data_IF_039058112637
#
_entry.id   IF_039058112637
#
_cell.length_a   1.000
_cell.length_b   1.000
_cell.length_c   1.000
_cell.angle_alpha   90.00
_cell.angle_beta   90.00
_cell.angle_gamma   90.00
#
_symmetry.space_group_name_H-M   'P 1'
#
loop_
_entity.id
_entity.type
_entity.pdbx_description
1 polymer ?
#
# COMPACT_ATOMS: atom_id res chain seq x y z
N UNK A 1 55.42 -63.28 -13.35
CA UNK A 1 54.42 -63.76 -14.66
C UNK A 1 52.51 -63.69 -13.28
N UNK A 2 53.09 -63.84 -12.32
CA UNK A 2 52.10 -63.53 -11.36
C UNK A 2 51.35 -61.98 -10.85
N UNK A 3 52.23 -61.29 -11.66
CA UNK A 3 51.67 -59.67 -12.16
C UNK A 3 50.52 -59.67 -13.11
N UNK A 4 50.74 -59.79 -14.15
CA UNK A 4 49.99 -59.89 -15.26
C UNK A 4 48.19 -60.74 -14.33
N UNK A 5 48.15 -62.02 -14.43
CA UNK A 5 47.14 -62.87 -13.68
C UNK A 5 46.33 -61.76 -12.93
N UNK A 6 47.02 -60.88 -12.15
CA UNK A 6 45.78 -60.27 -11.38
C UNK A 6 45.53 -59.03 -11.49
N UNK A 7 46.04 -58.70 -12.17
CA UNK A 7 45.39 -57.01 -13.27
C UNK A 7 44.19 -57.83 -14.37
N UNK A 8 44.93 -58.98 -14.93
CA UNK A 8 43.18 -59.58 -15.56
C UNK A 8 42.16 -59.83 -14.97
N UNK A 9 42.34 -60.27 -13.76
CA UNK A 9 41.15 -60.50 -12.99
C UNK A 9 40.30 -58.74 -12.41
N UNK A 10 41.56 -58.29 -12.39
CA UNK A 10 41.08 -56.94 -11.30
C UNK A 10 40.51 -56.23 -12.60
N UNK A 11 40.58 -56.07 -14.19
CA UNK A 11 39.90 -55.96 -15.42
C UNK A 11 38.69 -56.42 -15.58
N UNK A 12 38.68 -57.58 -15.43
CA UNK A 12 36.97 -58.49 -15.47
C UNK A 12 36.16 -58.12 -14.33
N UNK A 13 36.58 -57.88 -12.89
CA UNK A 13 35.92 -57.27 -11.83
C UNK A 13 35.30 -56.02 -12.16
N UNK A 14 36.12 -55.06 -12.93
CA UNK A 14 35.52 -54.14 -13.22
C UNK A 14 34.37 -53.87 -14.19
N UNK A 15 34.71 -54.70 -15.33
CA UNK A 15 33.59 -54.87 -16.38
C UNK A 15 32.54 -55.14 -15.73
N UNK A 16 32.16 -56.28 -14.91
CA UNK A 16 31.28 -56.71 -14.29
C UNK A 16 30.65 -56.05 -13.19
N UNK A 17 31.40 -54.98 -12.55
CA UNK A 17 30.94 -53.28 -11.69
C UNK A 17 30.88 -52.37 -12.81
N UNK A 18 31.04 -51.91 -13.98
CA UNK A 18 30.51 -50.85 -14.92
C UNK A 18 29.13 -51.57 -15.19
N UNK A 19 29.20 -53.19 -15.66
CA UNK A 19 28.16 -53.90 -16.72
C UNK A 19 26.93 -53.59 -15.07
N UNK A 20 27.07 -53.79 -14.05
CA UNK A 20 26.39 -53.86 -12.93
C UNK A 20 25.33 -52.37 -12.94
N UNK A 21 26.46 -51.43 -12.64
CA UNK A 21 26.14 -50.28 -12.88
C UNK A 21 25.36 -49.45 -13.97
N UNK A 22 25.29 -50.13 -15.42
CA UNK A 22 24.69 -49.64 -16.16
C UNK A 22 23.73 -49.97 -16.50
N UNK A 23 23.35 -51.71 -16.05
CA UNK A 23 22.08 -51.89 -15.65
C UNK A 23 20.86 -51.79 -14.45
N UNK A 24 21.42 -50.61 -13.57
CA UNK A 24 21.03 -49.67 -12.42
C UNK A 24 21.05 -48.26 -13.21
N UNK A 25 21.70 -47.88 -14.09
CA UNK A 25 21.69 -46.81 -14.61
C UNK A 25 20.66 -46.55 -15.52
N UNK A 26 20.19 -47.45 -16.77
CA UNK A 26 19.62 -47.33 -17.59
C UNK A 26 17.63 -47.23 -17.43
N UNK A 27 17.46 -48.11 -16.47
CA UNK A 27 16.18 -47.72 -16.10
C UNK A 27 15.61 -46.06 -14.93
N UNK A 28 17.19 -45.78 -14.58
CA UNK A 28 17.03 -44.02 -13.74
C UNK A 28 16.90 -42.79 -15.27
N UNK A 29 17.51 -43.55 -15.76
CA UNK A 29 17.93 -42.38 -17.32
C UNK A 29 16.20 -42.59 -18.27
N UNK A 30 16.01 -43.57 -18.31
CA UNK A 30 14.68 -44.11 -18.65
C UNK A 30 13.17 -43.52 -18.40
N UNK A 31 13.42 -43.64 -16.64
CA UNK A 31 12.39 -42.67 -15.55
C UNK A 31 12.88 -41.13 -15.83
N UNK A 32 13.87 -40.41 -15.89
CA UNK A 32 14.15 -39.43 -15.90
C UNK A 32 13.68 -39.16 -17.66
N UNK A 33 14.09 -39.57 -18.38
CA UNK A 33 13.59 -38.91 -19.81
C UNK A 33 11.62 -39.00 -19.88
N UNK A 34 11.33 -40.03 -19.46
CA UNK A 34 9.52 -39.81 -19.00
C UNK A 34 9.36 -38.64 -18.21
N UNK A 35 10.16 -38.09 -17.26
CA UNK A 35 9.03 -37.35 -16.40
C UNK A 35 9.99 -36.18 -17.13
N UNK A 36 11.10 -36.07 -17.90
CA UNK A 36 10.85 -34.69 -19.00
C UNK A 36 10.14 -34.40 -19.95
N UNK A 37 9.19 -35.67 -20.27
CA UNK A 37 8.47 -35.55 -21.25
C UNK A 37 7.21 -34.90 -20.86
N UNK A 38 7.08 -35.55 -19.83
CA UNK A 38 5.49 -34.99 -18.50
C UNK A 38 5.62 -33.63 -18.77
N UNK A 39 6.98 -33.15 -18.25
CA UNK A 39 7.03 -31.69 -17.70
C UNK A 39 6.90 -30.63 -19.06
N UNK A 40 7.69 -31.53 -20.31
CA UNK A 40 7.41 -30.91 -21.92
C UNK A 40 6.22 -30.45 -21.74
N UNK A 41 4.87 -31.60 -21.98
CA UNK A 41 3.76 -31.52 -22.36
C UNK A 41 2.58 -30.57 -21.19
N UNK A 42 3.10 -30.45 -20.54
CA UNK A 42 2.43 -29.35 -19.28
C UNK A 42 2.40 -28.17 -19.39
N UNK A 43 1.65 -27.74 -19.71
CA UNK A 43 1.20 -25.98 -20.51
C UNK A 43 0.93 -25.30 -19.10
N UNK A 44 2.23 -24.25 -18.28
CA UNK A 44 2.41 -24.07 -17.27
C UNK A 44 1.22 -22.73 -17.82
N UNK A 45 -0.08 -22.33 -17.33
CA UNK A 45 -0.85 -20.92 -18.36
C UNK A 45 -0.04 -20.06 -17.70
N UNK A 46 0.32 -19.56 -16.89
CA UNK A 46 0.68 -18.64 -16.47
C UNK A 46 2.14 -18.11 -17.12
N UNK A 47 2.38 -19.10 -17.79
CA UNK A 47 4.03 -18.75 -18.56
C UNK A 47 3.84 -18.80 -19.73
N UNK A 48 2.27 -18.97 -20.09
CA UNK A 48 2.36 -18.81 -21.51
C UNK A 48 0.99 -17.82 -22.27
N UNK A 49 0.80 -17.38 -21.17
CA UNK A 49 -0.19 -16.03 -21.18
C UNK A 49 0.80 -14.52 -21.49
N UNK A 50 -0.02 -13.36 -22.33
CA UNK A 50 0.97 -12.26 -22.53
C UNK A 50 1.46 -11.59 -21.18
N UNK A 51 2.16 -10.63 -21.46
CA UNK A 51 2.58 -10.14 -20.63
C UNK A 51 1.70 -9.62 -19.31
N UNK A 52 0.52 -8.60 -20.15
CA UNK A 52 -0.32 -8.07 -20.01
C UNK A 52 -1.50 -8.46 -19.33
N UNK A 53 -1.90 -9.56 -19.65
CA UNK A 53 -2.91 -10.32 -19.15
C UNK A 53 -2.07 -10.73 -17.63
N UNK A 54 -0.79 -11.15 -18.02
CA UNK A 54 -0.49 -11.70 -16.28
C UNK A 54 0.22 -10.68 -15.70
N UNK A 55 -0.23 -9.16 -15.81
CA UNK A 55 0.18 -7.97 -14.76
C UNK A 55 -1.62 -7.85 -14.68
N UNK A 56 -2.30 -7.88 -15.35
CA UNK A 56 -4.12 -7.50 -14.83
C UNK A 56 -4.55 -9.24 -13.90
N UNK A 57 -4.15 -10.01 -14.17
CA UNK A 57 -4.51 -11.04 -13.19
C UNK A 57 -3.41 -10.66 -11.32
N UNK A 58 -2.39 -10.18 -11.61
CA UNK A 58 -1.60 -9.78 -10.31
C UNK A 58 -2.36 -8.34 -9.63
N UNK A 59 -2.87 -7.57 -10.40
CA UNK A 59 -3.32 -6.61 -10.33
C UNK A 59 -5.06 -6.48 -9.16
N UNK A 60 -5.40 -7.82 -10.39
CA UNK A 60 -7.06 -8.24 -9.20
C UNK A 60 -6.57 -9.07 -8.29
N UNK A 61 -5.21 -9.81 -7.97
CA UNK A 61 -5.07 -10.42 -6.30
C UNK A 61 -4.72 -9.71 -5.31
N UNK A 62 -3.68 -8.32 -5.55
CA UNK A 62 -3.17 -7.83 -4.97
C UNK A 62 -4.01 -6.63 -4.56
N UNK A 63 -4.69 -5.74 -5.75
CA UNK A 63 -5.49 -4.88 -5.61
C UNK A 63 -6.92 -4.45 -5.10
N UNK A 64 -7.51 -4.99 -3.73
CA UNK A 64 -8.66 -4.74 -3.18
C UNK A 64 -8.76 -3.55 -2.51
N UNK A 65 -9.52 -2.52 -3.33
CA UNK A 65 -9.40 -0.93 -2.62
C UNK A 65 -11.03 -1.43 -1.57
N UNK A 66 -10.52 -1.14 -0.13
CA UNK A 66 -9.32 0.15 0.65
C UNK A 66 -8.54 -0.59 1.13
N UNK A 67 -8.27 -1.87 0.77
CA UNK A 67 -6.82 -2.51 1.31
C UNK A 67 -5.21 -2.13 0.08
N UNK A 68 -4.49 -1.53 0.80
CA UNK A 68 -2.90 -1.10 0.32
C UNK A 68 -2.12 -2.00 0.52
N UNK A 69 -1.57 -2.73 -0.30
CA UNK A 69 -0.36 -3.37 0.01
C UNK A 69 0.98 -3.32 0.87
N UNK A 70 1.29 -4.18 2.15
CA UNK A 70 2.55 -4.26 2.45
C UNK A 70 3.13 -4.09 1.32
N UNK A 71 4.92 -4.05 1.96
CA UNK A 71 5.76 -4.07 1.27
C UNK A 71 6.24 -5.69 1.31
N UNK A 72 5.61 -6.41 2.90
CA UNK A 72 6.14 -7.64 2.90
C UNK A 72 5.06 -8.12 2.95
N UNK A 73 5.43 -9.65 2.79
CA UNK A 73 4.59 -10.87 2.64
C UNK A 73 4.09 -11.15 1.38
N UNK A 74 2.35 -12.29 1.44
CA UNK A 74 2.30 -12.81 0.19
C UNK A 74 1.32 -11.72 -0.94
N UNK A 75 0.90 -10.75 -0.19
CA UNK A 75 -0.14 -9.46 -0.64
C UNK A 75 1.01 -8.27 -1.15
N UNK A 76 2.17 -8.76 -1.43
CA UNK A 76 3.10 -7.31 -1.78
C UNK A 76 3.38 -8.04 -3.15
N UNK A 77 3.36 -6.95 -3.54
CA UNK A 77 3.76 -7.32 -5.65
C UNK A 77 5.58 -7.25 -5.45
N UNK A 78 6.13 -7.33 -4.12
CA UNK A 78 7.51 -7.88 -4.14
C UNK A 78 7.63 -9.61 -4.17
N UNK A 79 6.47 -10.39 -3.42
CA UNK A 79 6.26 -12.07 -3.10
C UNK A 79 6.59 -12.29 -5.16
N UNK A 80 5.94 -11.42 -5.71
CA UNK A 80 5.77 -12.00 -7.48
C UNK A 80 7.27 -11.99 -7.88
N UNK A 81 8.36 -10.88 -7.88
CA UNK A 81 9.48 -10.92 -8.24
C UNK A 81 10.03 -12.22 -7.42
N UNK A 82 9.58 -12.84 -6.73
CA UNK A 82 10.85 -14.05 -5.97
C UNK A 82 9.89 -15.92 -6.38
N UNK A 83 9.31 -15.53 -6.85
CA UNK A 83 8.11 -17.05 -7.86
C UNK A 83 9.48 -17.45 -9.17
N UNK A 84 9.56 -16.55 -10.01
CA UNK A 84 10.18 -17.01 -11.30
C UNK A 84 10.50 -15.51 -12.14
N UNK A 85 11.33 -16.78 -12.79
CA UNK A 85 11.99 -15.52 -13.44
C UNK A 85 10.90 -14.24 -14.41
N UNK A 86 10.31 -15.15 -15.10
CA UNK A 86 8.87 -14.91 -15.67
C UNK A 86 8.06 -13.79 -15.01
N UNK A 87 7.83 -14.24 -14.04
CA UNK A 87 6.93 -13.02 -12.85
C UNK A 87 7.89 -12.14 -12.55
N UNK A 88 8.90 -12.24 -12.08
CA UNK A 88 9.48 -11.08 -11.64
C UNK A 88 9.68 -10.14 -13.33
N UNK A 89 10.01 -10.78 -14.24
CA UNK A 89 9.96 -9.85 -15.94
C UNK A 89 9.08 -8.71 -15.79
N UNK A 90 7.57 -9.97 -15.63
CA UNK A 90 6.07 -8.98 -15.49
C UNK A 90 6.30 -7.86 -14.89
N UNK A 91 6.30 -8.37 -13.62
CA UNK A 91 5.66 -7.35 -12.61
C UNK A 91 6.89 -6.30 -12.62
N UNK A 92 8.01 -6.25 -12.62
CA UNK A 92 9.16 -5.60 -12.99
C UNK A 92 8.62 -4.62 -13.63
N UNK A 93 7.51 -4.75 -14.75
CA UNK A 93 7.44 -4.51 -16.33
C UNK A 93 6.24 -3.35 -15.82
N UNK A 94 5.58 -3.74 -15.09
CA UNK A 94 4.33 -2.98 -14.60
C UNK A 94 4.04 -2.13 -13.60
N UNK A 95 4.44 -1.07 -14.04
CA UNK A 95 4.02 0.09 -12.92
C UNK A 95 2.80 0.60 -11.95
N UNK A 96 1.83 -0.22 -12.61
CA UNK A 96 0.25 -0.14 -11.42
C UNK A 96 0.46 -1.24 -10.38
N UNK A 97 1.10 -2.13 -10.87
CA UNK A 97 1.61 -2.90 -9.21
C UNK A 97 2.17 -2.55 -8.45
N UNK A 98 3.09 -1.12 -8.42
CA UNK A 98 3.76 -0.35 -7.57
C UNK A 98 3.27 0.45 -7.01
N UNK A 99 2.08 1.61 -7.72
CA UNK A 99 1.27 2.51 -7.50
C UNK A 99 0.37 2.69 -6.69
N UNK A 100 0.12 1.44 -5.56
CA UNK A 100 -0.50 1.19 -4.55
C UNK A 100 -0.04 0.90 -3.58
N UNK A 101 0.08 1.04 -2.01
CA UNK A 101 1.10 0.63 -1.33
C UNK A 101 1.02 1.04 0.48
N UNK A 102 1.20 0.37 1.60
CA UNK A 102 0.75 0.80 2.94
C UNK A 102 2.78 0.76 3.29
N UNK A 103 2.91 2.10 4.07
CA UNK A 103 3.84 2.18 4.75
C UNK A 103 3.52 2.53 6.06
N UNK A 104 4.12 1.77 7.24
CA UNK A 104 3.62 2.02 8.78
C UNK A 104 4.88 1.92 9.22
N UNK A 105 5.53 2.58 9.73
CA UNK A 105 6.88 3.06 10.44
C UNK A 105 5.98 2.75 11.98
N UNK A 106 6.52 1.65 13.00
CA UNK A 106 5.63 1.33 14.03
C UNK A 106 6.86 0.58 15.02
N UNK A 107 7.78 0.14 13.93
CA UNK A 107 8.91 -0.47 14.84
C UNK A 107 10.25 -0.29 14.30
N UNK A 108 11.25 0.35 14.82
CA UNK A 108 12.63 1.41 14.46
C UNK A 108 13.34 0.70 13.78
N UNK A 109 13.00 -0.84 14.24
CA UNK A 109 14.12 -2.28 13.65
C UNK A 109 13.90 -1.85 12.07
N UNK A 110 12.47 -1.68 11.32
CA UNK A 110 12.75 -1.80 10.01
C UNK A 110 12.60 -0.63 9.41
N UNK A 111 12.41 0.58 10.00
CA UNK A 111 12.67 1.76 9.02
C UNK A 111 13.25 2.05 8.12
N UNK A 112 14.83 1.94 8.26
CA UNK A 112 15.59 2.17 7.42
C UNK A 112 15.37 1.44 5.97
N UNK A 113 14.95 -0.09 6.55
CA UNK A 113 14.40 -0.94 4.70
C UNK A 113 13.51 -0.41 4.32
N UNK A 114 12.18 -0.24 4.75
CA UNK A 114 11.12 0.44 4.84
C UNK A 114 10.97 2.08 3.95
N UNK A 115 12.04 2.61 4.28
CA UNK A 115 12.75 3.63 3.56
C UNK A 115 12.93 3.40 2.45
N UNK A 116 14.07 2.34 2.09
CA UNK A 116 14.50 2.47 0.69
C UNK A 116 13.53 1.48 -0.17
N UNK A 117 12.44 0.51 0.69
CA UNK A 117 11.66 0.08 -0.15
C UNK A 117 10.52 0.83 -0.69
N UNK A 118 10.26 2.37 -0.16
CA UNK A 118 9.34 3.18 -0.42
C UNK A 118 9.97 3.83 -2.02
N UNK A 119 11.19 4.32 -1.81
CA UNK A 119 11.96 4.95 -3.07
C UNK A 119 11.89 3.91 -4.09
N UNK A 120 11.81 2.22 -4.16
CA UNK A 120 11.89 1.45 -5.22
C UNK A 120 10.59 1.27 -5.54
N UNK A 121 9.63 1.39 -4.66
CA UNK A 121 8.00 1.32 -4.92
C UNK A 121 8.09 2.47 -5.64
N UNK A 122 7.96 3.62 -5.58
CA UNK A 122 8.27 5.20 -6.24
C UNK A 122 8.82 4.85 -7.47
N UNK A 123 9.60 4.87 -7.24
CA UNK A 123 10.59 4.62 -8.70
C UNK A 123 9.83 3.39 -9.59
N UNK A 124 9.34 2.19 -9.63
CA UNK A 124 8.53 1.13 -10.20
C UNK A 124 7.23 1.51 -10.51
N UNK A 125 6.71 2.43 -9.69
CA UNK A 125 5.43 2.89 -10.26
C UNK A 125 5.36 3.92 -11.17
N UNK A 126 6.49 4.78 -11.66
CA UNK A 126 6.20 5.64 -13.05
C UNK A 126 5.65 6.95 -12.81
N UNK A 127 5.17 6.65 -13.72
CA UNK A 127 4.09 7.55 -13.73
C UNK A 127 2.16 7.77 -13.23
N UNK A 128 2.51 6.10 -12.38
CA UNK A 128 0.85 5.89 -12.39
C UNK A 128 0.35 6.66 -11.17
N UNK A 129 -1.22 6.83 -10.52
CA UNK A 129 -1.30 7.80 -9.96
C UNK A 129 -1.17 7.04 -8.75
N UNK A 130 -0.80 7.32 -7.62
CA UNK A 130 -0.28 7.00 -6.46
C UNK A 130 -1.49 6.54 -5.17
N UNK A 131 -1.91 5.49 -4.69
CA UNK A 131 -2.71 5.26 -3.55
C UNK A 131 -1.68 5.07 -2.78
N UNK A 132 -1.77 5.67 -1.62
CA UNK A 132 -0.84 5.36 0.06
C UNK A 132 -1.39 5.60 0.83
N UNK A 133 -0.87 4.57 1.77
CA UNK A 133 -1.50 4.59 3.33
C UNK A 133 -0.01 5.02 3.67
N UNK A 134 0.11 6.10 4.57
CA UNK A 134 1.36 6.34 5.55
C UNK A 134 0.73 6.77 7.06
N UNK A 135 1.49 5.45 7.77
CA UNK A 135 1.12 5.63 9.15
C UNK A 135 2.95 5.91 9.73
N UNK A 136 3.14 6.79 11.19
CA UNK A 136 4.17 5.84 11.85
C UNK A 136 4.21 6.18 13.30
N UNK A 137 4.68 5.82 14.32
CA UNK A 137 4.48 6.22 15.48
C UNK A 137 6.30 6.24 16.02
N UNK A 138 6.01 6.99 16.55
CA UNK A 138 7.85 7.65 17.05
C UNK A 138 8.12 7.07 18.68
N UNK A 139 8.82 5.70 18.57
CA UNK A 139 9.17 5.43 20.05
C UNK A 139 10.70 6.20 20.45
N UNK A 140 11.38 7.10 19.62
CA UNK A 140 12.28 7.56 19.85
C UNK A 140 12.52 8.99 18.64
N UNK A 141 13.19 9.96 19.59
CA UNK A 141 13.60 11.23 19.03
C UNK A 141 14.73 11.31 17.30
N UNK A 142 15.23 9.92 17.75
CA UNK A 142 16.08 9.68 16.75
C UNK A 142 16.07 8.87 15.47
N UNK A 143 14.44 8.48 15.96
CA UNK A 143 13.83 8.29 14.53
C UNK A 143 13.09 9.44 13.57
N UNK A 144 13.18 10.43 13.91
CA UNK A 144 12.23 11.76 13.29
C UNK A 144 13.49 12.21 12.15
N UNK A 145 14.35 11.96 11.87
CA UNK A 145 14.91 12.48 10.89
C UNK A 145 14.50 11.12 9.44
N UNK A 146 14.54 10.14 9.87
CA UNK A 146 14.16 8.76 8.91
C UNK A 146 12.59 9.17 8.25
N UNK A 147 11.79 9.53 9.76
CA UNK A 147 10.65 9.61 9.30
C UNK A 147 10.15 10.87 8.35
N UNK A 148 11.13 11.90 8.26
CA UNK A 148 11.07 13.18 7.98
C UNK A 148 11.41 13.19 6.69
N UNK A 149 12.90 12.21 5.96
CA UNK A 149 13.16 11.73 5.10
C UNK A 149 11.72 11.09 3.83
N UNK A 150 11.32 9.99 4.67
CA UNK A 150 9.93 9.50 4.21
C UNK A 150 8.85 10.50 3.58
N UNK A 151 8.45 11.40 4.72
CA UNK A 151 7.53 12.40 4.29
C UNK A 151 7.81 13.01 3.16
N UNK A 152 9.36 13.97 2.65
CA UNK A 152 9.69 14.69 1.92
C UNK A 152 10.00 13.62 0.79
N UNK A 153 10.01 12.69 0.54
CA UNK A 153 10.14 11.24 -0.56
C UNK A 153 8.89 11.44 -0.58
N UNK A 154 7.62 11.04 -0.14
CA UNK A 154 6.04 11.31 -0.69
C UNK A 154 5.62 12.54 -1.15
N UNK A 155 6.04 13.77 -0.75
CA UNK A 155 5.63 15.23 -0.86
C UNK A 155 6.34 15.11 -2.37
N UNK A 156 7.53 14.83 -2.64
CA UNK A 156 7.78 14.79 -3.89
C UNK A 156 7.20 14.17 -4.83
N UNK A 157 6.37 13.45 -4.61
CA UNK A 157 5.15 12.94 -5.86
C UNK A 157 4.17 13.46 -5.38
N UNK A 158 4.10 14.19 -4.31
CA UNK A 158 1.94 14.35 -4.37
C UNK A 158 1.67 14.72 -5.59
N UNK A 159 2.41 15.55 -7.23
CA UNK A 159 1.23 15.80 -8.10
C UNK A 159 0.94 14.52 -8.64
N UNK A 160 1.03 13.19 -8.33
CA UNK A 160 0.75 12.12 -8.65
C UNK A 160 -0.63 11.05 -7.48
N UNK A 161 -0.29 12.06 -6.60
CA UNK A 161 -1.38 11.11 -5.10
C UNK A 161 -2.78 11.55 -5.83
N UNK A 162 -3.79 10.13 -5.74
CA UNK A 162 -5.10 9.63 -6.52
C UNK A 162 -5.54 9.53 -4.65
N UNK A 163 -5.03 8.77 -3.96
CA UNK A 163 -5.40 8.69 -2.83
C UNK A 163 -4.87 7.94 -1.65
N UNK A 164 -4.56 9.10 -0.60
CA UNK A 164 -4.07 9.58 0.22
C UNK A 164 -4.58 9.05 1.68
N UNK A 165 -3.86 8.49 2.57
CA UNK A 165 -4.20 8.06 3.67
C UNK A 165 -3.01 8.47 4.51
N UNK A 166 -2.91 9.22 5.33
CA UNK A 166 -2.13 9.88 6.21
C UNK A 166 -2.36 10.42 7.68
N UNK A 167 -1.74 9.98 8.72
CA UNK A 167 -1.62 10.11 9.96
C UNK A 167 -1.08 10.75 10.85
N UNK A 168 -0.59 12.28 10.21
CA UNK A 168 0.43 13.17 10.67
C UNK A 168 -0.08 13.72 11.87
N UNK A 169 1.28 14.22 12.59
CA UNK A 169 1.99 15.64 13.58
C UNK A 169 1.17 16.43 12.41
N UNK A 170 0.50 17.54 13.46
CA UNK A 170 0.15 19.10 12.66
C UNK A 170 1.43 19.58 11.87
N UNK A 171 2.43 19.65 12.52
CA UNK A 171 3.47 19.77 12.02
C UNK A 171 4.51 19.83 11.17
N UNK A 172 3.54 18.12 10.35
CA UNK A 172 3.98 18.06 9.17
C UNK A 172 3.03 18.17 8.33
N UNK A 173 2.03 17.91 8.34
CA UNK A 173 0.77 18.59 7.71
C UNK A 173 0.87 19.81 6.76
N UNK A 174 1.43 20.73 7.92
CA UNK A 174 1.66 22.51 7.13
C UNK A 174 2.40 22.10 5.55
N UNK A 175 3.63 20.91 5.97
CA UNK A 175 4.22 20.91 4.51
C UNK A 175 3.86 20.34 3.08
N UNK A 176 2.30 19.81 3.15
CA UNK A 176 1.74 19.50 2.12
C UNK A 176 1.36 20.73 1.54
N UNK A 177 1.75 20.69 0.52
CA UNK A 177 1.80 22.20 -0.50
C UNK A 177 2.10 22.01 -1.85
N UNK A 178 1.62 22.54 -2.39
CA UNK A 178 1.55 22.74 -4.23
C UNK A 178 0.32 21.65 -5.24
N UNK A 179 0.10 21.34 -6.07
CA UNK A 179 -0.67 21.17 -7.36
C UNK A 179 -0.65 19.22 -7.05
N UNK A 180 -1.39 19.19 -6.43
CA UNK A 180 -2.30 17.27 -6.61
C UNK A 180 -3.22 17.43 -7.17
N UNK A 181 -3.18 17.30 -8.65
CA UNK A 181 -4.57 17.69 -9.61
C UNK A 181 -5.36 15.95 -9.68
N UNK A 182 -4.61 14.90 -9.60
CA UNK A 182 -5.16 13.47 -9.70
C UNK A 182 -5.79 13.30 -8.43
N UNK A 183 -5.82 14.22 -6.69
CA UNK A 183 -6.08 13.61 -5.82
C UNK A 183 -7.99 13.55 -5.56
N UNK A 184 -8.03 12.66 -5.32
CA UNK A 184 -9.92 12.42 -5.10
C UNK A 184 -10.04 11.81 -4.27
N UNK A 185 -9.43 11.54 -3.23
CA UNK A 185 -9.42 10.79 -1.53
C UNK A 185 -8.35 11.12 -0.97
N UNK A 186 -8.74 11.10 0.56
CA UNK A 186 -7.97 12.11 1.23
C UNK A 186 -8.19 11.15 3.09
N UNK A 187 -7.76 10.85 3.64
CA UNK A 187 -7.99 10.30 5.08
C UNK A 187 -6.87 10.91 5.74
N UNK A 188 -7.04 11.99 7.11
CA UNK A 188 -6.60 12.35 7.27
C UNK A 188 -6.80 12.10 8.85
N UNK A 189 -6.01 11.17 9.54
CA UNK A 189 -5.62 11.41 11.08
C UNK A 189 -4.85 12.44 11.61
N UNK A 190 -4.44 12.43 13.20
CA UNK A 190 -3.54 13.41 13.99
C UNK A 190 -3.13 12.20 15.20
N UNK A 191 -1.78 12.62 14.86
CA UNK A 191 -0.93 11.71 16.23
C UNK A 191 -1.45 12.00 17.41
N UNK A 192 -1.49 10.93 18.19
CA UNK A 192 -2.38 11.18 20.16
C UNK A 192 -1.17 11.78 20.75
N UNK A 193 -2.08 12.79 21.19
CA UNK A 193 -1.18 13.70 22.54
C UNK A 193 -0.56 14.86 21.66
N UNK A 194 -0.53 15.41 20.61
CA UNK A 194 -0.53 16.93 20.20
C UNK A 194 -1.18 17.61 20.81
N UNK A 195 -0.58 18.99 20.84
CA UNK A 195 -1.83 20.20 21.20
C UNK A 195 -1.88 20.39 20.13
N UNK A 196 -3.52 20.97 19.94
CA UNK A 196 -4.07 21.42 18.73
C UNK A 196 -3.09 22.83 18.09
N UNK A 197 -3.01 22.82 16.82
CA UNK A 197 -2.42 24.43 16.31
C UNK A 197 -2.89 25.71 16.32
N UNK A 198 -1.72 26.40 16.98
CA UNK A 198 -2.41 27.75 17.40
C UNK A 198 -3.12 28.47 15.68
N UNK A 199 -2.34 28.10 14.88
CA UNK A 199 -2.58 28.56 13.53
C UNK A 199 -3.17 27.82 12.78
N UNK A 200 -4.01 28.23 12.03
CA UNK A 200 -4.72 27.39 10.56
C UNK A 200 -3.93 27.03 9.60
N UNK A 201 -4.00 25.70 9.45
CA UNK A 201 -3.24 24.73 8.58
C UNK A 201 -4.37 24.69 7.39
N UNK A 202 -3.50 24.87 6.05
CA UNK A 202 -4.36 24.80 4.62
C UNK A 202 -3.76 23.78 4.25
N UNK A 203 -4.81 22.80 3.78
CA UNK A 203 -4.31 21.22 3.34
C UNK A 203 -5.05 21.16 1.75
N UNK A 204 -4.32 20.52 0.93
CA UNK A 204 -5.15 20.22 -0.18
C UNK A 204 -5.59 21.26 -1.17
N UNK A 205 -5.52 22.76 -0.64
CA UNK A 205 -5.88 23.64 -1.55
C UNK A 205 -5.69 23.82 -3.27
N UNK A 206 -4.84 23.18 -3.53
CA UNK A 206 -4.53 23.43 -5.08
C UNK A 206 -4.78 21.44 -5.51
N UNK A 207 -6.13 20.83 -4.76
CA UNK A 207 -6.37 19.37 -5.27
C UNK A 207 -7.91 19.90 -5.96
N UNK A 208 -7.76 20.14 -6.98
CA UNK A 208 -9.07 20.06 -8.09
C UNK A 208 -10.44 19.44 -8.30
N UNK A 209 -10.02 18.02 -7.79
CA UNK A 209 -10.06 16.79 -7.73
C UNK A 209 -11.07 16.17 -6.65
N UNK A 210 -10.57 16.36 -5.67
CA UNK A 210 -10.51 15.94 -3.86
C UNK A 210 -12.15 16.47 -4.25
N UNK A 211 -13.13 14.60 -3.47
CA UNK A 211 -14.37 14.54 -3.08
C UNK A 211 -14.49 13.77 -2.33
N UNK A 212 -13.31 13.05 -2.08
CA UNK A 212 -13.83 11.81 -0.71
C UNK A 212 -13.16 12.62 0.65
N UNK A 213 -13.62 12.73 1.48
CA UNK A 213 -12.53 13.21 2.98
C UNK A 213 -13.01 11.92 3.78
N UNK A 214 -12.00 11.70 4.48
CA UNK A 214 -12.30 10.78 5.68
C UNK A 214 -11.34 12.01 6.90
N UNK A 215 -12.05 11.68 7.95
CA UNK A 215 -11.35 12.42 9.16
C UNK A 215 -11.40 11.51 10.39
N UNK A 216 -10.17 11.19 10.82
CA UNK A 216 -9.51 9.91 12.12
C UNK A 216 -9.99 11.04 13.18
N UNK A 217 -10.00 11.98 13.26
CA UNK A 217 -9.83 12.63 14.55
C UNK A 217 -10.99 14.01 14.83
N UNK A 218 -11.00 14.58 16.02
CA UNK A 218 -11.60 15.97 16.22
C UNK A 218 -10.90 16.91 15.45
N UNK A 219 -11.68 17.75 14.57
CA UNK A 219 -10.98 18.46 13.52
C UNK A 219 -12.05 20.19 13.67
N UNK A 220 -11.81 21.07 13.80
CA UNK A 220 -12.36 22.13 14.25
C UNK A 220 -11.88 23.24 12.69
N UNK A 221 -12.73 23.51 11.67
CA UNK A 221 -12.83 23.95 10.29
C UNK A 221 -12.15 25.16 10.15
N UNK A 222 -11.90 25.79 11.43
CA UNK A 222 -11.30 27.54 11.27
C UNK A 222 -9.99 27.30 11.28
N UNK A 223 -9.32 25.98 11.65
CA UNK A 223 -7.70 25.65 12.11
C UNK A 223 -7.49 24.60 10.44
N UNK A 224 -8.51 23.39 10.58
CA UNK A 224 -8.16 22.80 9.32
C UNK A 224 -8.91 23.21 7.98
N UNK A 225 -8.25 23.61 6.82
CA UNK A 225 -9.09 24.16 5.77
C UNK A 225 -8.76 23.12 4.89
N UNK A 226 -9.92 22.97 4.27
CA UNK A 226 -10.02 21.90 2.95
C UNK A 226 -10.89 22.76 2.15
N UNK A 227 -10.54 22.26 0.85
CA UNK A 227 -11.31 22.71 0.04
C UNK A 227 -12.93 22.10 -0.23
N UNK A 228 -13.75 22.37 1.21
CA UNK A 228 -14.90 21.82 1.44
C UNK A 228 -16.19 22.08 0.27
N UNK A 229 -15.86 22.95 -0.60
CA UNK A 229 -17.02 23.47 -0.95
C UNK A 229 -17.25 22.20 -2.33
N UNK A 230 -16.09 21.49 -2.33
CA UNK A 230 -15.98 20.45 -3.75
C UNK A 230 -16.20 19.02 -3.34
N UNK A 231 -16.53 19.11 -1.52
CA UNK A 231 -16.56 17.23 -1.35
C UNK A 231 -17.65 16.74 -1.35
N UNK A 232 -18.18 15.68 -1.81
CA UNK A 232 -19.57 14.93 -2.02
C UNK A 232 -19.36 13.83 -0.85
N UNK A 233 -18.55 13.36 -0.56
CA UNK A 233 -18.74 12.24 0.46
C UNK A 233 -17.43 12.52 1.65
N UNK A 234 -18.11 12.69 2.88
CA UNK A 234 -17.57 12.72 3.88
C UNK A 234 -17.82 12.03 5.07
N UNK A 235 -16.59 11.34 5.39
CA UNK A 235 -16.64 10.31 6.88
C UNK A 235 -15.82 11.30 7.77
N UNK A 236 -16.86 11.35 8.98
CA UNK A 236 -16.07 11.66 10.37
C UNK A 236 -15.79 10.86 11.38
N UNK A 237 -14.87 10.09 11.99
CA UNK A 237 -15.02 9.23 12.50
C UNK A 237 -14.81 9.79 14.30
N UNK A 238 -14.48 10.57 14.38
CA UNK A 238 -14.37 11.41 15.89
C UNK A 238 -14.50 12.99 15.56
N UNK A 239 -16.03 13.18 15.94
CA UNK A 239 -16.16 14.63 15.91
C UNK A 239 -17.02 15.00 17.22
N UNK A 240 -16.92 16.28 17.60
CA UNK A 240 -18.10 16.61 18.64
C UNK A 240 -19.28 17.13 17.43
N UNK A 241 -20.31 17.34 18.40
CA UNK A 241 -21.65 18.17 17.47
C UNK A 241 -21.43 19.22 16.60
N UNK A 242 -20.87 19.97 17.90
CA UNK A 242 -20.27 21.59 17.28
C UNK A 242 -19.47 21.51 15.41
N UNK A 243 -18.51 20.38 15.92
CA UNK A 243 -17.15 20.90 14.94
C UNK A 243 -18.17 19.65 13.65
N UNK A 244 -18.97 18.93 13.83
CA UNK A 244 -19.89 18.12 12.92
C UNK A 244 -20.70 19.37 12.26
N UNK A 245 -21.64 19.95 12.85
CA UNK A 245 -22.29 21.74 11.95
C UNK A 245 -21.57 22.56 11.67
N UNK A 246 -20.38 22.55 11.98
CA UNK A 246 -19.54 23.48 11.24
C UNK A 246 -18.72 23.42 9.87
N UNK A 247 -18.54 21.60 9.76
CA UNK A 247 -17.94 20.89 8.86
C UNK A 247 -18.95 21.04 7.48
N UNK A 248 -20.42 20.82 7.57
CA UNK A 248 -21.51 20.70 6.90
C UNK A 248 -21.93 22.39 6.90
N UNK A 249 -21.50 23.21 7.43
CA UNK A 249 -21.99 24.62 6.63
C UNK A 249 -21.44 25.03 5.44
N UNK A 250 -19.93 24.70 5.29
CA UNK A 250 -19.13 24.58 4.24
C UNK A 250 -18.97 23.57 2.93
N UNK A 251 -20.33 22.64 3.31
CA UNK A 251 -19.61 21.13 2.16
C UNK A 251 -21.41 21.26 1.59
N UNK A 252 -21.35 22.12 0.62
CA UNK A 252 -22.67 22.35 -0.03
C UNK A 252 -22.62 21.67 -1.22
N UNK A 253 -21.94 20.89 -1.62
CA UNK A 253 -22.82 19.84 -2.89
C UNK A 253 -22.35 18.20 -1.91
N UNK A 254 -22.16 18.28 -0.71
CA UNK A 254 -22.38 16.75 -0.16
C UNK A 254 -23.56 16.05 -0.29
N UNK A 255 -23.35 14.83 -1.01
CA UNK A 255 -24.60 13.49 -1.27
C UNK A 255 -24.07 12.52 -0.51
N UNK A 256 -23.12 12.18 0.65
CA UNK A 256 -22.84 11.04 1.07
C UNK A 256 -22.03 11.63 2.50
N UNK A 257 -22.64 11.45 3.39
CA UNK A 257 -22.31 11.87 4.93
C UNK A 257 -22.23 10.55 6.10
N UNK A 258 -21.34 10.54 6.80
CA UNK A 258 -20.92 9.49 7.94
C UNK A 258 -20.50 10.28 8.92
N UNK A 259 -20.91 10.12 10.23
CA UNK A 259 -20.43 11.06 11.26
C UNK A 259 -20.35 10.05 12.86
N UNK A 260 -19.57 10.19 13.18
CA UNK A 260 -19.41 9.27 14.58
C UNK A 260 -19.06 10.59 15.52
N UNK A 261 -20.23 11.11 16.61
CA UNK A 261 -19.98 11.85 16.93
C UNK A 261 -19.98 11.67 18.52
N UNK A 262 -18.84 11.99 18.95
CA UNK A 262 -18.67 12.08 20.45
C UNK A 262 -19.56 12.76 21.62
N UNK A 263 -19.71 12.47 22.59
CA UNK A 263 -20.63 13.34 23.25
C UNK A 263 -19.29 14.23 24.02
N UNK A 264 -19.30 15.42 23.74
CA UNK A 264 -18.82 16.66 24.34
C UNK A 264 -19.54 17.08 25.44
N UNK A 265 -18.35 18.46 26.49
CA UNK A 265 -19.27 18.70 27.32
C UNK A 265 -20.71 19.70 27.23
N UNK A 266 -21.56 19.92 27.74
CA UNK A 266 -22.74 20.99 27.45
C UNK A 266 -21.79 22.49 27.13
N UNK A 267 -21.57 22.63 25.86
CA UNK A 267 -21.73 23.76 25.97
C UNK A 267 -22.82 24.84 25.73
N UNK A 268 -23.19 25.86 25.75
CA UNK A 268 -23.88 26.92 25.18
C UNK A 268 -24.73 26.34 24.31
N UNK A 269 -26.24 27.01 24.12
CA UNK A 269 -26.86 26.63 23.12
C UNK A 269 -26.60 27.15 22.16
N UNK A 270 -25.98 26.18 21.07
CA UNK A 270 -25.33 26.94 19.49
C UNK A 270 -26.60 26.64 18.66
N UNK A 271 -26.45 27.35 17.58
CA UNK A 271 -27.29 27.46 16.98
C UNK A 271 -27.10 26.10 15.56
N UNK A 272 -27.86 25.40 15.81
CA UNK A 272 -27.44 24.30 15.11
C UNK A 272 -27.96 24.09 13.36
N UNK A 273 -28.39 24.93 12.61
CA UNK A 273 -29.14 25.11 11.54
C UNK A 273 -27.43 25.16 10.06
N UNK A 274 -27.84 24.02 9.38
CA UNK A 274 -27.31 23.73 8.65
C UNK A 274 -27.70 24.12 6.99
N UNK A 275 -27.29 24.67 6.09
CA UNK A 275 -28.32 24.95 4.66
C UNK A 275 -28.35 23.56 4.09
N UNK A 276 -29.70 23.53 3.20
CA UNK A 276 -29.93 22.46 2.85
C UNK A 276 -28.96 21.97 1.65
N UNK A 277 -28.35 20.80 1.88
CA UNK A 277 -27.16 19.78 1.80
C UNK A 277 -28.30 18.57 0.41
N UNK A 278 -27.50 17.89 -0.52
CA UNK A 278 -27.82 17.36 -1.78
C UNK A 278 -27.73 16.13 -1.21
N UNK A 279 -28.04 15.42 -0.02
CA UNK A 279 -27.74 14.21 0.60
C UNK A 279 -28.47 13.47 0.08
N UNK A 280 -27.71 12.28 -0.49
CA UNK A 280 -28.47 10.89 -0.63
C UNK A 280 -28.71 10.20 0.44
N UNK A 281 -27.25 9.97 1.29
CA UNK A 281 -26.87 9.28 2.12
C UNK A 281 -26.04 9.89 3.73
N UNK A 282 -26.94 9.60 4.57
CA UNK A 282 -26.45 10.18 6.16
C UNK A 282 -26.67 8.82 6.91
N UNK A 283 -25.55 8.66 7.76
CA UNK A 283 -25.06 7.71 9.03
C UNK A 283 -24.70 9.13 9.61
N UNK A 284 -25.62 9.04 10.92
CA UNK A 284 -25.13 9.02 12.55
C UNK A 284 -24.91 8.08 13.14
N UNK A 285 -23.80 7.78 14.26
CA UNK A 285 -23.22 7.23 15.25
C UNK A 285 -22.94 8.13 16.20
N UNK A 286 -24.01 7.59 17.49
CA UNK A 286 -23.47 8.11 18.85
C UNK A 286 -22.27 7.21 19.23
N UNK A 287 -21.50 7.68 19.77
CA UNK A 287 -20.36 6.85 20.76
C UNK A 287 -20.43 7.05 21.77
N UNK A 288 -21.33 5.81 22.21
CA UNK A 288 -21.21 6.06 23.55
C UNK A 288 -19.86 5.43 24.42
N UNK A 289 -19.77 6.30 25.53
CA UNK A 289 -18.62 6.03 26.35
C UNK A 289 -18.90 4.75 27.89
#
# INVERSE_FOLDING_TARGET
>A
MASLTATRARIAQLDTDIEKLRQLMDPLLAERERCQQTLADYKYPVLTLPAEITAEIFLQLLHSYPHRPSFFGPQSPAFLLQICRRWRDVASSAPALWSTMELLLYNSSYHAQQRDLLKVWLQRSGNCALSVLFDYYTESADDEPLIQECIETLLDHAWRWQDIDIIFAFGKLCKITGPMPLLRSASIGMESGEQRPETPVVLFAEAPALKHVVLHASFNPSILKLPWSQITSLTAKAVYAREAVEILRHTTILEDCTLNIYPGEPGPPTDFSIPPLPLRSLRLQCVAV
#
